data_IF_308048822078
#
_entry.id   IF_308048822078
#
_cell.length_a   1.000
_cell.length_b   1.000
_cell.length_c   1.000
_cell.angle_alpha   90.00
_cell.angle_beta   90.00
_cell.angle_gamma   90.00
#
_symmetry.space_group_name_H-M   'P 1'
#
loop_
_entity.id
_entity.type
_entity.pdbx_description
1 polymer ?
#
# COMPACT_ATOMS: atom_id res chain seq x y z
N UNK A 1 21.28 -1.40 -4.73
CA UNK A 1 20.78 0.04 -5.37
C UNK A 1 19.01 0.00 -6.01
N UNK A 2 18.26 0.21 -4.76
CA UNK A 2 16.74 0.17 -5.10
C UNK A 2 16.14 1.51 -5.68
N UNK A 3 16.71 2.28 -5.97
CA UNK A 3 16.38 3.72 -6.25
C UNK A 3 15.14 3.94 -7.87
N UNK A 4 14.70 2.69 -8.03
CA UNK A 4 13.40 2.92 -9.08
C UNK A 4 12.57 1.88 -9.40
N UNK A 5 12.17 1.58 -8.19
CA UNK A 5 10.89 0.79 -7.47
C UNK A 5 9.80 1.34 -6.64
N UNK A 6 9.07 1.02 -7.50
CA UNK A 6 7.83 1.75 -6.33
C UNK A 6 7.48 0.83 -5.14
N UNK A 7 7.41 1.51 -3.87
CA UNK A 7 6.76 0.76 -3.03
C UNK A 7 5.90 0.96 -2.25
N UNK A 8 4.79 0.15 -2.32
CA UNK A 8 3.78 -0.49 -1.62
C UNK A 8 4.04 -1.03 -0.08
N UNK A 9 3.29 0.09 0.58
CA UNK A 9 3.01 -0.50 1.93
C UNK A 9 1.53 -0.56 2.19
N UNK A 10 1.29 -2.23 2.66
CA UNK A 10 0.01 -2.41 3.04
C UNK A 10 -0.29 -2.44 4.08
N UNK A 11 -1.51 -1.71 4.68
CA UNK A 11 -1.69 -1.57 6.18
C UNK A 11 -3.26 -2.15 6.64
N UNK A 12 -3.19 -2.88 7.47
CA UNK A 12 -4.66 -3.22 7.57
C UNK A 12 -4.99 -2.82 8.96
N UNK A 13 -6.43 -1.98 8.28
CA UNK A 13 -6.78 -1.84 9.90
C UNK A 13 -7.52 -2.57 10.38
N UNK A 14 -7.03 -3.63 11.71
CA UNK A 14 -7.91 -4.10 12.50
C UNK A 14 -9.03 -3.39 13.19
N UNK A 15 -10.43 -3.99 13.71
CA UNK A 15 -11.54 -3.05 14.31
C UNK A 15 -11.41 -4.01 15.33
N UNK A 16 -10.81 -4.85 16.07
CA UNK A 16 -10.78 -4.56 17.42
C UNK A 16 -9.72 -4.12 18.08
N UNK A 17 -9.88 -2.53 19.55
CA UNK A 17 -9.96 -2.12 20.21
C UNK A 17 -8.12 -1.44 19.63
N UNK A 18 -8.40 -0.09 19.98
CA UNK A 18 -7.39 0.44 19.41
C UNK A 18 -6.96 0.94 18.18
N UNK A 19 -6.97 2.15 17.74
CA UNK A 19 -6.73 2.43 16.21
C UNK A 19 -4.70 2.07 15.81
N UNK A 20 -4.91 0.92 15.52
CA UNK A 20 -3.51 -0.08 15.36
C UNK A 20 -3.52 -0.41 14.19
N UNK A 21 -2.87 0.70 13.30
CA UNK A 21 -2.51 0.48 11.85
C UNK A 21 -1.22 -0.88 11.77
N UNK A 22 -1.44 -2.05 11.64
CA UNK A 22 -0.77 -2.94 11.57
C UNK A 22 -0.49 -2.88 9.91
N UNK A 23 0.94 -2.69 9.13
CA UNK A 23 2.04 -3.37 8.86
C UNK A 23 1.43 -4.21 8.09
N UNK A 24 1.26 -4.93 7.20
CA UNK A 24 1.25 -6.21 6.85
C UNK A 24 1.73 -6.63 6.06
N UNK A 25 2.02 -6.18 4.79
CA UNK A 25 2.95 -6.21 3.11
C UNK A 25 3.91 -5.16 3.17
N UNK A 26 5.15 -5.50 2.46
CA UNK A 26 5.61 -4.37 1.54
C UNK A 26 5.76 -4.75 0.71
N UNK A 27 5.58 -4.56 -0.22
CA UNK A 27 5.54 -5.06 -2.27
C UNK A 27 6.52 -3.52 -3.03
N UNK A 28 7.60 -4.60 -4.41
CA UNK A 28 7.94 -3.43 -5.11
C UNK A 28 7.06 -3.53 -6.10
N UNK A 29 7.17 -2.72 -7.00
CA UNK A 29 6.92 -2.67 -8.92
C UNK A 29 7.58 -2.03 -9.14
N UNK A 30 7.81 -2.24 -10.79
CA UNK A 30 8.10 -1.59 -11.24
C UNK A 30 7.91 0.10 -12.44
N UNK A 31 6.35 -0.16 -11.97
CA UNK A 31 5.57 1.00 -12.54
C UNK A 31 4.20 1.47 -11.53
N UNK A 32 4.01 2.74 -11.43
CA UNK A 32 2.78 2.84 -11.07
C UNK A 32 1.92 2.19 -11.19
N UNK A 33 1.18 2.00 -12.55
CA UNK A 33 0.69 1.46 -13.06
C UNK A 33 0.08 0.05 -12.24
N UNK A 34 1.33 -0.78 -12.71
CA UNK A 34 0.71 -1.82 -12.05
C UNK A 34 0.89 -2.20 -10.69
N UNK A 35 1.22 -1.19 -9.75
CA UNK A 35 0.74 -1.29 -8.22
C UNK A 35 -0.57 -0.81 -8.06
N UNK A 36 -1.03 0.65 -8.92
CA UNK A 36 -2.43 0.76 -9.04
C UNK A 36 -3.88 -0.56 -8.77
N UNK A 37 -3.02 -1.18 -10.76
CA UNK A 37 -3.48 -2.06 -10.90
C UNK A 37 -4.07 -3.48 -9.85
N UNK A 38 -2.91 -4.02 -9.22
CA UNK A 38 -2.95 -4.76 -8.00
C UNK A 38 -3.70 -4.10 -7.03
N UNK A 39 -3.62 -3.02 -6.93
CA UNK A 39 -4.43 -2.69 -5.36
C UNK A 39 -5.92 -2.73 -5.88
N UNK A 40 -6.53 -2.25 -7.22
CA UNK A 40 -7.84 -2.64 -7.31
C UNK A 40 -8.15 -3.85 -7.54
N UNK A 41 -7.78 -4.80 -7.88
CA UNK A 41 -7.92 -6.03 -8.49
C UNK A 41 -7.95 -7.15 -7.28
N UNK A 42 -6.98 -6.94 -6.11
CA UNK A 42 -6.61 -7.77 -5.22
C UNK A 42 -7.11 -6.96 -3.97
N UNK A 43 -7.00 -5.89 -3.64
CA UNK A 43 -7.55 -5.22 -2.46
C UNK A 43 -9.04 -3.84 -2.48
N UNK A 44 -9.87 -4.55 -1.95
CA UNK A 44 -10.75 -3.38 -2.12
C UNK A 44 -10.23 -2.23 -0.67
N UNK A 45 -9.07 -1.24 -1.30
CA UNK A 45 -8.75 -0.41 -0.61
C UNK A 45 -9.46 0.78 0.21
N UNK A 46 -9.19 0.83 1.28
CA UNK A 46 -10.14 1.65 1.98
C UNK A 46 -9.21 3.23 2.00
N UNK A 47 -8.55 3.50 1.89
CA UNK A 47 -7.79 4.22 1.77
C UNK A 47 -6.03 4.21 1.12
N UNK A 48 -5.90 5.05 0.34
CA UNK A 48 -4.78 5.31 -0.73
C UNK A 48 -3.94 6.57 -0.20
N UNK A 49 -2.72 6.40 0.13
CA UNK A 49 -2.04 7.59 0.45
C UNK A 49 -0.31 7.69 -0.97
N UNK A 50 -0.20 8.29 -1.50
CA UNK A 50 0.40 8.01 -2.76
C UNK A 50 1.84 9.42 -2.40
N UNK A 51 2.89 8.92 -2.53
CA UNK A 51 4.39 10.06 -2.26
C UNK A 51 5.08 9.44 -3.75
N UNK A 52 4.77 10.68 -4.54
CA UNK A 52 5.19 10.33 -5.97
C UNK A 52 7.03 10.90 -5.46
N UNK A 53 7.31 12.16 -4.65
CA UNK A 53 8.72 12.28 -4.33
C UNK A 53 9.58 11.09 -4.28
N UNK A 54 9.16 10.05 -3.07
CA UNK A 54 9.90 9.10 -2.66
C UNK A 54 9.47 7.43 -3.65
N UNK A 55 8.36 7.98 -4.31
CA UNK A 55 8.22 6.63 -5.37
C UNK A 55 7.58 5.61 -4.19
N UNK A 56 6.41 5.75 -3.30
CA UNK A 56 6.02 5.25 -2.21
C UNK A 56 4.98 5.35 -2.40
N UNK A 57 3.68 4.28 -1.76
CA UNK A 57 2.23 4.36 -1.65
C UNK A 57 1.98 2.97 -0.29
N UNK A 58 1.42 4.15 0.56
CA UNK A 58 0.84 3.35 1.48
C UNK A 58 -0.56 3.27 1.11
N UNK A 59 -1.23 1.89 1.47
CA UNK A 59 -2.69 1.39 1.03
C UNK A 59 -3.24 0.67 2.43
N UNK A 60 -4.38 1.19 3.04
CA UNK A 60 -5.15 0.82 4.10
C UNK A 60 -6.07 -0.20 3.30
N UNK A 61 -5.79 -1.34 3.72
CA UNK A 61 -7.63 -2.67 3.45
C UNK A 61 -7.82 -2.47 4.89
N UNK A 62 -9.59 -2.73 4.27
CA UNK A 62 -10.12 -3.26 5.70
C UNK A 62 -10.10 -4.70 5.83
N UNK A 63 -9.33 -5.41 7.70
CA UNK A 63 -9.46 -5.97 7.26
C UNK A 63 -10.68 -6.94 8.21
#
# INVERSE_FOLDING_TARGET
MFADKWRLTLWVKTPNSGMNYRKQRVLFFKSKKALFDFIQDTYYAAQISIDNEKKTVSCVVRG
#
